data_IF_951808911797
#
_entry.id   IF_951808911797
#
_cell.length_a   1.000
_cell.length_b   1.000
_cell.length_c   1.000
_cell.angle_alpha   90.00
_cell.angle_beta   90.00
_cell.angle_gamma   90.00
#
_symmetry.space_group_name_H-M   'P 1'
#
loop_
_entity.id
_entity.type
_entity.pdbx_description
1 polymer ?
#
# COMPACT_ATOMS: atom_id res chain seq x y z
N UNK A 1 10.31 -26.26 11.67
CA UNK A 1 11.02 -24.96 12.37
C UNK A 1 11.66 -23.93 11.39
N UNK A 2 11.11 -23.33 11.13
CA UNK A 2 11.40 -21.25 10.73
C UNK A 2 12.20 -20.52 11.17
N UNK A 3 13.31 -20.22 11.31
CA UNK A 3 13.90 -19.62 11.68
C UNK A 3 12.91 -17.82 12.20
N UNK A 4 13.02 -17.06 13.11
CA UNK A 4 12.15 -15.54 12.91
C UNK A 4 12.59 -14.75 12.02
N UNK A 5 13.90 -15.06 11.20
CA UNK A 5 14.45 -14.21 10.55
C UNK A 5 15.17 -15.03 8.95
N UNK A 6 14.11 -15.96 8.72
CA UNK A 6 14.17 -16.30 7.33
C UNK A 6 13.79 -15.72 6.92
N UNK A 7 14.79 -16.17 5.53
CA UNK A 7 14.59 -14.94 3.84
C UNK A 7 13.90 -15.80 3.09
N UNK A 8 12.26 -15.57 3.42
CA UNK A 8 10.95 -16.20 2.53
C UNK A 8 10.49 -15.24 1.41
N UNK A 9 9.75 -15.76 0.96
CA UNK A 9 8.95 -14.73 -0.09
C UNK A 9 8.96 -13.58 0.48
N UNK A 10 9.16 -12.51 -0.63
CA UNK A 10 9.61 -11.36 -1.09
C UNK A 10 8.27 -10.49 -0.41
N UNK A 11 7.87 -9.82 0.96
CA UNK A 11 6.56 -8.84 0.76
C UNK A 11 6.75 -7.44 0.69
N UNK A 12 5.75 -6.82 0.46
CA UNK A 12 5.68 -5.22 -0.06
C UNK A 12 4.48 -4.89 0.45
N UNK A 13 4.40 -3.76 1.76
CA UNK A 13 3.30 -3.19 2.39
C UNK A 13 3.26 -2.12 1.35
N UNK A 14 2.01 -2.02 0.50
CA UNK A 14 2.13 -0.74 -0.65
C UNK A 14 1.69 0.75 0.49
N UNK A 15 1.25 0.45 1.23
CA UNK A 15 0.76 1.83 1.86
C UNK A 15 2.08 2.73 2.55
N UNK A 16 2.88 1.86 2.29
CA UNK A 16 4.15 2.95 3.01
C UNK A 16 5.04 2.80 1.64
N UNK A 17 5.30 1.99 0.50
CA UNK A 17 5.87 2.59 -0.59
C UNK A 17 6.12 3.83 -1.51
N UNK A 18 6.82 4.28 -1.89
CA UNK A 18 7.46 5.68 -2.63
C UNK A 18 7.88 5.84 -4.29
N UNK A 19 7.92 4.47 -4.71
CA UNK A 19 8.50 4.12 -5.49
C UNK A 19 9.94 4.55 -5.98
N UNK A 20 10.77 4.45 -4.68
CA UNK A 20 11.73 5.45 -4.88
C UNK A 20 13.12 4.65 -5.67
N UNK A 21 12.74 3.35 -5.76
CA UNK A 21 13.52 2.28 -7.03
C UNK A 21 14.54 1.79 -6.47
N UNK A 22 14.53 1.66 -4.97
CA UNK A 22 16.41 1.66 -3.74
C UNK A 22 16.01 0.50 -3.79
N UNK A 23 15.24 -0.71 -3.73
CA UNK A 23 14.89 -2.16 -4.24
C UNK A 23 15.80 -2.95 -5.67
N UNK A 24 15.19 -2.25 -6.38
CA UNK A 24 15.52 -2.15 -7.74
C UNK A 24 17.03 -2.10 -8.27
N UNK A 25 17.14 -1.14 -7.59
CA UNK A 25 18.68 -0.49 -7.99
C UNK A 25 19.97 -1.42 -7.29
N UNK A 26 19.38 -1.83 -6.40
CA UNK A 26 20.28 -3.10 -5.21
C UNK A 26 20.35 -4.14 -5.39
N UNK A 27 19.61 -4.85 -6.29
CA UNK A 27 18.74 -5.92 -6.59
C UNK A 27 19.85 -6.75 -7.62
N UNK A 28 21.13 -7.53 -6.85
CA UNK A 28 22.05 -8.19 -7.46
C UNK A 28 21.47 -9.18 -9.12
N UNK A 29 20.51 -9.39 -8.89
CA UNK A 29 19.97 -10.02 -10.06
C UNK A 29 18.81 -9.40 -10.77
N UNK A 30 18.49 -8.36 -10.67
CA UNK A 30 17.10 -7.39 -11.22
C UNK A 30 16.09 -8.65 -11.29
N UNK A 31 15.07 -8.94 -10.72
CA UNK A 31 14.54 -9.59 -10.33
C UNK A 31 13.10 -9.15 -9.92
N UNK A 32 13.44 -7.56 -9.56
CA UNK A 32 12.58 -6.52 -9.02
C UNK A 32 12.09 -5.71 -10.16
N UNK A 33 10.53 -5.85 -10.56
CA UNK A 33 9.91 -4.58 -11.85
C UNK A 33 8.96 -3.55 -10.99
N UNK A 34 8.91 -2.74 -11.31
CA UNK A 34 8.51 -1.94 -10.89
C UNK A 34 6.70 -1.88 -11.88
N UNK A 35 5.33 -1.53 -11.54
CA UNK A 35 4.03 -1.72 -12.08
C UNK A 35 3.33 -0.35 -11.10
N UNK A 36 2.20 -0.48 -12.09
CA UNK A 36 1.11 0.61 -11.83
C UNK A 36 0.19 0.27 -10.94
N UNK A 37 -0.40 0.43 -9.85
CA UNK A 37 -1.15 -0.15 -8.89
C UNK A 37 -2.23 0.94 -8.14
N UNK A 38 -3.13 0.52 -8.13
CA UNK A 38 -4.08 1.21 -7.35
C UNK A 38 -4.29 1.32 -5.65
N UNK A 39 -3.91 2.10 -5.02
CA UNK A 39 -3.46 1.49 -3.44
C UNK A 39 -3.99 3.20 -2.79
N UNK A 40 -4.23 2.43 -1.49
CA UNK A 40 -4.57 3.69 -0.30
C UNK A 40 -3.01 3.85 0.31
N UNK A 41 -3.03 5.55 0.53
CA UNK A 41 -1.54 5.55 1.23
C UNK A 41 -1.36 5.42 2.69
N UNK A 42 -0.89 5.49 3.08
CA UNK A 42 -0.38 5.13 4.64
C UNK A 42 -1.07 6.54 5.48
N UNK A 43 -1.04 7.72 4.84
CA UNK A 43 -1.74 8.91 5.53
C UNK A 43 -3.66 8.65 5.09
N UNK A 44 -3.58 7.70 4.21
CA UNK A 44 -5.23 7.91 4.32
C UNK A 44 -5.49 6.43 4.91
N UNK A 45 -5.12 5.52 5.91
CA UNK A 45 -5.31 5.11 6.21
C UNK A 45 -5.69 5.44 7.36
N UNK A 46 -5.75 6.36 8.26
CA UNK A 46 -6.53 6.88 9.48
C UNK A 46 -7.60 7.70 9.56
N UNK A 47 -8.49 7.25 10.53
CA UNK A 47 -9.99 7.36 10.92
C UNK A 47 -9.72 8.80 11.43
N UNK A 48 -11.25 9.15 11.36
CA UNK A 48 -11.72 10.65 11.95
C UNK A 48 -11.56 10.44 13.68
N UNK A 49 -10.63 11.12 14.37
CA UNK A 49 -10.45 11.08 15.73
C UNK A 49 -8.84 11.00 15.99
N UNK A 50 -8.50 10.31 14.87
CA UNK A 50 -6.77 9.80 14.92
C UNK A 50 -5.41 11.28 14.89
N UNK A 51 -4.97 11.36 15.44
CA UNK A 51 -4.12 12.95 15.67
C UNK A 51 -3.23 12.88 14.49
N UNK A 52 -3.20 12.14 13.22
CA UNK A 52 -3.05 12.09 11.99
C UNK A 52 -3.57 12.10 11.04
N UNK A 53 -4.88 12.27 11.00
CA UNK A 53 -6.00 12.34 10.31
C UNK A 53 -5.80 13.84 9.63
N UNK A 54 -6.41 13.48 8.19
CA UNK A 54 -6.46 14.83 6.99
C UNK A 54 -5.41 14.91 6.67
N UNK A 55 -4.42 14.18 6.43
CA UNK A 55 -2.90 14.21 5.54
C UNK A 55 -2.48 13.47 4.65
N UNK A 56 -4.02 12.67 4.15
CA UNK A 56 -4.16 11.97 3.08
C UNK A 56 -4.55 12.43 1.98
N UNK A 57 -4.84 11.86 0.52
CA UNK A 57 -5.23 12.74 -0.33
C UNK A 57 -6.93 13.03 -0.79
N UNK A 58 -7.03 14.35 -0.76
CA UNK A 58 -8.37 14.59 -1.14
C UNK A 58 -9.08 14.05 -2.02
N UNK A 59 -10.43 13.71 -2.02
CA UNK A 59 -11.22 13.28 -2.71
C UNK A 59 -11.37 14.12 -3.78
N UNK A 60 -11.20 14.13 -5.22
CA UNK A 60 -11.11 14.82 -6.51
C UNK A 60 -12.21 14.63 -7.50
N UNK A 61 -12.49 15.29 -8.23
CA UNK A 61 -13.76 14.84 -9.39
C UNK A 61 -12.52 14.18 -10.62
N UNK A 62 -12.69 12.77 -10.96
CA UNK A 62 -11.50 11.78 -11.95
C UNK A 62 -10.47 11.14 -11.30
N UNK A 63 -10.36 11.50 -9.80
CA UNK A 63 -9.58 10.55 -8.61
C UNK A 63 -10.07 9.18 -8.11
N UNK A 64 -8.73 9.02 -7.40
CA UNK A 64 -9.33 7.19 -7.00
C UNK A 64 -10.20 7.58 -6.00
N UNK A 65 -11.20 6.49 -4.95
CA UNK A 65 -11.45 6.59 -3.88
C UNK A 65 -11.63 4.84 -3.61
N UNK A 66 -11.13 5.08 -2.31
CA UNK A 66 -11.45 3.84 -1.18
C UNK A 66 -12.52 3.48 -0.85
N UNK A 67 -13.20 2.07 -0.64
CA UNK A 67 -14.12 1.48 0.41
C UNK A 67 -13.28 0.74 1.07
N UNK A 68 -13.30 0.47 2.60
CA UNK A 68 -12.85 -0.65 3.23
C UNK A 68 -13.96 -1.67 3.08
N UNK A 69 -13.33 -3.05 2.71
CA UNK A 69 -14.39 -4.01 2.56
C UNK A 69 -15.09 -4.40 3.82
N UNK A 70 -16.15 -4.78 4.07
CA UNK A 70 -16.74 -5.28 4.91
C UNK A 70 -16.16 -6.45 5.65
N UNK A 71 -15.73 -6.74 7.09
CA UNK A 71 -15.23 -7.96 7.47
C UNK A 71 -13.87 -8.08 6.72
N UNK A 72 -13.07 -6.91 6.10
CA UNK A 72 -11.41 -7.24 5.58
C UNK A 72 -10.48 -7.16 6.63
N UNK A 73 -10.77 -6.51 8.08
CA UNK A 73 -10.07 -6.32 9.25
C UNK A 73 -9.43 -8.19 9.46
N UNK A 74 -10.58 -8.47 10.04
CA UNK A 74 -10.88 -9.91 10.53
C UNK A 74 -10.22 -10.69 9.68
N UNK A 75 -10.11 -10.60 8.05
CA UNK A 75 -9.85 -11.48 7.21
C UNK A 75 -8.49 -11.31 7.41
N UNK A 76 -7.67 -9.95 7.55
CA UNK A 76 -6.36 -9.60 7.38
C UNK A 76 -5.35 -10.10 8.64
N UNK A 77 -6.48 -9.49 9.23
CA UNK A 77 -5.89 -10.52 10.87
C UNK A 77 -5.76 -11.93 11.58
N UNK A 78 -6.30 -12.76 10.13
CA UNK A 78 -6.58 -14.84 10.61
C UNK A 78 -6.00 -14.62 8.96
N UNK A 79 -5.33 -13.77 8.23
CA UNK A 79 -4.25 -14.14 7.20
C UNK A 79 -3.17 -14.55 7.86
N UNK A 80 -2.51 -16.18 7.35
CA UNK A 80 -1.35 -16.24 7.60
C UNK A 80 -0.44 -16.46 6.38
N UNK A 81 0.61 -15.29 6.30
CA UNK A 81 1.04 -14.93 5.42
C UNK A 81 2.10 -16.16 5.12
N UNK A 82 2.99 -17.33 6.20
CA UNK A 82 3.97 -17.69 5.81
C UNK A 82 3.02 -19.15 5.12
N UNK A 83 1.94 -19.21 5.37
CA UNK A 83 1.30 -20.97 5.24
C UNK A 83 -0.02 -20.72 4.27
N UNK A 84 -0.62 -19.65 4.07
CA UNK A 84 -1.82 -19.79 2.76
C UNK A 84 -1.33 -20.08 1.29
N UNK A 85 -0.06 -19.68 0.80
CA UNK A 85 0.17 -19.49 -0.61
C UNK A 85 -0.77 -19.61 -1.86
N UNK A 86 -1.49 -18.33 -1.20
CA UNK A 86 -2.40 -17.14 -1.92
C UNK A 86 -2.46 -15.61 -2.09
N UNK A 87 -2.68 -15.14 -2.27
CA UNK A 87 -2.75 -13.67 -2.38
C UNK A 87 -3.56 -13.76 -0.93
N UNK A 88 -3.30 -12.19 -0.05
CA UNK A 88 -3.67 -12.32 1.15
C UNK A 88 -4.89 -11.41 0.66
N UNK A 89 -6.20 -11.03 1.25
CA UNK A 89 -7.63 -10.81 1.12
C UNK A 89 -7.23 -9.17 1.09
N UNK A 90 -8.09 -8.47 0.11
CA UNK A 90 -8.43 -7.24 -0.61
C UNK A 90 -8.68 -6.63 0.84
N UNK A 91 -8.66 -5.28 1.22
CA UNK A 91 -8.44 -4.33 2.07
C UNK A 91 -9.99 -3.67 1.73
N UNK A 92 -10.04 -3.12 0.34
CA UNK A 92 -10.28 -2.10 -0.21
C UNK A 92 -11.05 -2.45 -1.71
N UNK A 93 -12.39 -1.93 -1.54
CA UNK A 93 -13.20 -1.69 -3.38
C UNK A 93 -12.09 -0.08 -3.59
N UNK A 94 -12.05 -0.63 -4.63
CA UNK A 94 -11.69 1.06 -5.47
C UNK A 94 -12.76 1.74 -6.71
N UNK A 95 -12.73 3.03 -6.66
CA UNK A 95 -13.24 3.26 -7.41
C UNK A 95 -13.31 5.03 -8.15
N UNK A 96 -13.68 5.10 -9.27
CA UNK A 96 -13.35 6.30 -9.46
C UNK A 96 -14.45 7.54 -9.27
N UNK A 97 -14.06 8.74 -8.38
CA UNK A 97 -15.04 9.58 -8.40
C UNK A 97 -15.46 10.25 -9.46
N UNK A 98 -16.61 10.26 -9.83
CA UNK A 98 -17.28 10.62 -10.56
C UNK A 98 -17.85 12.34 -10.46
N UNK A 99 -18.67 12.23 -9.16
CA UNK A 99 -19.07 13.68 -8.93
C UNK A 99 -18.96 13.89 -7.01
N UNK A 100 -18.84 15.23 -6.98
CA UNK A 100 -19.00 15.74 -5.60
C UNK A 100 -20.21 16.59 -5.25
N UNK A 101 -20.87 16.34 -4.42
CA UNK A 101 -21.90 16.94 -4.28
C UNK A 101 -22.55 17.20 -3.17
N UNK A 102 -21.65 17.85 -2.18
CA UNK A 102 -21.47 18.17 -0.81
C UNK A 102 -21.12 16.78 0.12
N UNK A 103 -21.49 16.42 0.76
CA UNK A 103 -21.30 14.95 2.25
C UNK A 103 -21.54 13.65 0.60
N UNK A 104 -22.21 13.82 -0.13
CA UNK A 104 -22.59 12.31 -1.31
C UNK A 104 -21.42 12.54 -2.42
N UNK A 105 -20.99 11.61 -2.55
CA UNK A 105 -19.61 11.52 -4.03
C UNK A 105 -20.15 10.29 -4.35
N UNK A 106 -20.77 10.55 -5.93
CA UNK A 106 -20.96 9.20 -6.94
C UNK A 106 -19.53 8.63 -7.42
N UNK A 107 -19.17 7.37 -6.74
CA UNK A 107 -18.68 6.57 -7.17
C UNK A 107 -18.35 5.49 -8.50
N UNK A 108 -17.95 5.05 -9.18
CA UNK A 108 -17.61 4.08 -10.52
C UNK A 108 -16.66 3.43 -9.77
N UNK A 109 -17.16 1.85 -9.00
CA UNK A 109 -16.23 1.03 -9.10
C UNK A 109 -15.79 0.03 -9.92
N UNK A 110 -14.51 -0.02 -9.24
CA UNK A 110 -13.88 -1.00 -10.80
C UNK A 110 -13.94 -2.11 -10.84
N UNK A 111 -13.87 -3.08 -9.83
CA UNK A 111 -14.94 -4.32 -10.14
C UNK A 111 -16.14 -4.71 -10.94
N UNK A 112 -16.94 -4.06 -10.62
CA UNK A 112 -18.42 -4.11 -10.60
C UNK A 112 -18.61 -3.29 -12.12
N UNK A 113 -18.14 -2.27 -12.00
CA UNK A 113 -18.52 -1.08 -12.75
C UNK A 113 -19.80 -0.04 -12.48
N UNK A 114 -20.45 -0.23 -11.22
CA UNK A 114 -21.63 0.13 -10.72
C UNK A 114 -21.39 1.14 -10.46
N UNK A 115 -22.30 2.36 -10.83
CA UNK A 115 -22.05 3.65 -10.40
C UNK A 115 -22.77 3.78 -8.99
N UNK A 116 -22.53 4.17 -7.55
CA UNK A 116 -23.04 4.04 -6.33
C UNK A 116 -22.61 5.78 -5.89
N UNK A 117 -23.59 6.11 -5.13
CA UNK A 117 -23.53 7.42 -4.14
C UNK A 117 -23.49 7.23 -2.93
N UNK A 118 -22.47 7.44 -2.48
CA UNK A 118 -21.62 6.73 -0.91
C UNK A 118 -21.54 8.52 -0.38
N UNK A 119 -21.55 8.17 0.98
CA UNK A 119 -20.98 9.11 1.92
C UNK A 119 -19.51 9.14 1.71
N UNK A 120 -19.46 10.89 1.95
CA UNK A 120 -17.67 10.74 1.89
C UNK A 120 -16.89 10.06 3.00
N UNK A 121 -17.81 10.32 4.46
CA UNK A 121 -17.05 9.45 5.33
C UNK A 121 -17.24 8.12 5.52
N UNK A 122 -17.49 7.09 4.63
CA UNK A 122 -17.17 6.08 3.97
C UNK A 122 -16.27 5.85 3.00
N UNK A 123 -15.14 6.88 2.54
CA UNK A 123 -14.61 6.77 1.61
C UNK A 123 -13.23 7.38 2.47
N UNK A 124 -12.37 6.51 1.75
CA UNK A 124 -11.29 7.00 1.87
C UNK A 124 -10.28 7.62 0.65
N UNK A 125 -8.89 8.68 0.35
CA UNK A 125 -8.32 8.88 -0.51
C UNK A 125 -7.37 7.86 -1.47
N UNK A 126 -7.40 7.81 -2.52
CA UNK A 126 -6.63 6.28 -3.32
C UNK A 126 -6.11 6.81 -4.55
N UNK A 127 -5.07 6.15 -4.52
CA UNK A 127 -3.81 6.84 -5.58
C UNK A 127 -3.99 5.49 -6.37
N UNK A 128 -3.01 6.28 -8.14
CA UNK A 128 -2.13 5.23 -8.62
C UNK A 128 -0.82 5.29 -8.99
N UNK A 129 -0.08 4.89 -8.77
CA UNK A 129 0.95 5.23 -8.27
C UNK A 129 1.76 3.60 -8.43
N UNK A 130 3.05 4.20 -8.48
CA UNK A 130 4.34 3.08 -9.60
C UNK A 130 4.78 2.16 -7.87
N UNK A 131 4.38 1.29 -7.81
CA UNK A 131 5.04 -0.16 -6.49
C UNK A 131 5.96 -0.62 -7.32
N UNK A 132 6.94 -1.22 -6.41
CA UNK A 132 7.32 -2.64 -6.72
C UNK A 132 6.48 -3.79 -7.18
N UNK A 133 5.35 -3.92 -7.26
CA UNK A 133 4.84 -5.00 -7.62
C UNK A 133 4.91 -6.17 -8.08
N UNK A 134 5.94 -6.18 -8.68
CA UNK A 134 6.19 -7.69 -9.58
C UNK A 134 7.79 -7.61 -9.33
N UNK A 135 7.84 -9.10 -9.48
CA UNK A 135 9.09 -9.49 -8.92
C UNK A 135 9.09 -11.42 -9.58
N UNK A 136 10.26 -11.15 -9.89
CA UNK A 136 10.81 -12.89 -10.55
C UNK A 136 10.98 -13.20 -9.48
N UNK A 137 10.60 -14.40 -9.09
CA UNK A 137 10.76 -15.38 -7.72
C UNK A 137 11.67 -16.65 -8.24
N UNK A 138 11.48 -16.78 -9.55
CA UNK A 138 12.62 -17.83 -10.51
C UNK A 138 13.99 -17.20 -10.63
N UNK A 139 14.06 -15.52 -10.22
CA UNK A 139 15.41 -15.29 -10.17
C UNK A 139 15.82 -14.70 -9.17
N UNK A 140 15.29 -14.35 -8.67
CA UNK A 140 15.55 -14.18 -6.55
C UNK A 140 16.23 -14.81 -6.45
N UNK A 141 17.38 -14.50 -5.23
CA UNK A 141 18.31 -15.25 -4.36
C UNK A 141 18.32 -15.68 -3.21
N UNK A 142 17.02 -14.16 -2.72
CA UNK A 142 16.89 -14.35 -1.58
C UNK A 142 18.22 -13.80 -0.65
N UNK A 143 18.44 -12.91 -0.87
CA UNK A 143 19.43 -12.00 -0.07
C UNK A 143 19.08 -11.14 0.74
N UNK A 144 17.55 -10.87 1.02
CA UNK A 144 17.43 -9.61 1.73
C UNK A 144 17.64 -8.40 1.27
N UNK A 145 18.68 -7.74 1.02
CA UNK A 145 18.75 -6.71 0.18
C UNK A 145 18.09 -5.67 -0.20
N UNK A 146 16.47 -5.90 -0.57
CA UNK A 146 15.69 -5.23 -0.92
C UNK A 146 15.19 -4.45 0.42
N UNK A 147 15.16 -5.44 1.25
CA UNK A 147 14.60 -5.13 2.55
C UNK A 147 15.27 -4.26 3.18
N UNK A 148 16.84 -4.45 3.10
CA UNK A 148 17.87 -3.80 4.07
C UNK A 148 18.06 -2.19 3.36
N UNK A 149 17.53 -1.97 2.17
CA UNK A 149 17.63 -1.12 1.56
C UNK A 149 16.99 0.02 1.69
N UNK A 150 15.27 -0.74 1.89
CA UNK A 150 14.30 0.32 1.88
C UNK A 150 14.30 1.12 3.12
N UNK A 151 13.89 2.61 2.83
CA UNK A 151 14.48 3.61 3.55
C UNK A 151 12.98 3.80 4.13
N UNK A 152 12.09 3.33 3.77
CA UNK A 152 10.41 3.41 4.57
C UNK A 152 9.82 1.89 5.17
N UNK A 153 10.58 1.02 4.95
CA UNK A 153 10.57 -0.24 5.89
C UNK A 153 9.25 -0.75 5.09
N UNK A 154 9.25 -0.70 3.44
CA UNK A 154 8.05 -1.14 2.90
C UNK A 154 8.61 -2.76 2.63
N UNK A 155 9.14 -3.04 2.48
CA UNK A 155 9.88 -4.46 1.80
C UNK A 155 10.43 -5.54 2.95
N UNK A 156 9.51 -6.56 3.14
CA UNK A 156 9.88 -7.79 4.20
C UNK A 156 10.13 -8.64 3.91
N UNK A 157 11.02 -10.16 4.31
CA UNK A 157 10.97 -11.33 4.36
C UNK A 157 10.15 -11.85 4.90
N UNK A 158 9.50 -12.66 4.30
CA UNK A 158 8.35 -13.54 4.60
C UNK A 158 9.09 -14.49 5.39
N UNK A 159 7.93 -14.95 6.10
CA UNK A 159 8.83 -16.80 6.58
C UNK A 159 7.96 -17.82 5.61
N UNK A 160 7.71 -17.28 4.74
CA UNK A 160 6.64 -18.24 3.78
C UNK A 160 8.10 -19.24 2.61
N UNK A 161 7.83 -19.81 2.75
CA UNK A 161 9.22 -21.46 2.03
C UNK A 161 8.86 -21.93 0.94
N UNK A 162 7.23 -22.39 1.14
CA UNK A 162 7.09 -23.20 0.07
C UNK A 162 5.55 -22.99 -0.65
N UNK A 163 4.98 -21.88 -0.83
CA UNK A 163 4.61 -21.12 -2.11
C UNK A 163 4.86 -20.87 -2.96
N UNK A 164 6.14 -20.57 -3.29
CA UNK A 164 6.81 -20.19 -4.12
C UNK A 164 7.42 -21.25 -5.55
N UNK A 165 6.76 -22.12 -5.35
CA UNK A 165 6.57 -23.21 -6.58
C UNK A 165 5.60 -23.18 -8.03
N UNK A 166 5.85 -23.35 -9.03
CA UNK A 166 5.06 -23.29 -9.98
C UNK A 166 5.38 -24.57 -10.92
N UNK A 167 4.46 -24.87 -11.72
CA UNK A 167 4.64 -25.55 -13.04
C UNK A 167 5.31 -24.99 -14.19
N UNK A 168 5.33 -23.65 -14.50
CA UNK A 168 6.12 -23.29 -15.70
C UNK A 168 6.56 -22.19 -15.16
N UNK A 169 7.84 -21.43 -15.84
CA UNK A 169 8.00 -20.31 -15.36
C UNK A 169 7.69 -19.06 -15.15
N UNK A 170 6.53 -18.54 -16.01
CA UNK A 170 5.37 -17.57 -15.44
C UNK A 170 4.45 -17.76 -14.89
N UNK A 171 4.39 -18.50 -13.48
CA UNK A 171 4.26 -19.20 -12.19
C UNK A 171 5.10 -18.17 -11.35
N UNK A 172 6.12 -18.19 -11.31
CA UNK A 172 7.39 -17.54 -11.02
C UNK A 172 7.08 -16.56 -10.74
N UNK A 173 6.25 -15.50 -11.86
CA UNK A 173 6.18 -13.88 -11.44
C UNK A 173 4.93 -13.67 -10.75
N UNK A 174 5.48 -13.26 -9.54
CA UNK A 174 4.63 -12.48 -8.49
C UNK A 174 4.29 -11.52 -8.61
N UNK A 175 2.96 -10.88 -9.38
CA UNK A 175 2.61 -10.10 -9.28
C UNK A 175 2.13 -8.99 -8.04
N UNK A 176 1.63 -8.06 -8.14
CA UNK A 176 1.01 -6.78 -6.72
C UNK A 176 0.62 -7.48 -5.87
N UNK A 177 -0.59 -8.30 -6.26
CA UNK A 177 -1.61 -9.15 -5.35
C UNK A 177 -0.78 -10.12 -4.42
N UNK A 178 0.14 -10.70 -4.97
CA UNK A 178 1.10 -12.10 -4.63
C UNK A 178 1.70 -11.75 -3.49
N UNK A 179 2.89 -10.51 -3.77
CA UNK A 179 3.34 -9.53 -2.98
C UNK A 179 3.41 -8.87 -1.96
N UNK A 180 2.21 -8.49 -1.82
CA UNK A 180 1.24 -8.21 -0.69
C UNK A 180 1.35 -8.44 0.50
N UNK A 181 1.40 -7.49 1.43
CA UNK A 181 1.81 -7.70 2.88
C UNK A 181 0.73 -7.19 3.68
N UNK A 182 -0.34 -7.26 4.49
CA UNK A 182 -1.12 -6.50 5.40
C UNK A 182 -0.80 -5.46 6.40
N UNK A 183 -0.84 -4.20 6.08
CA UNK A 183 -0.40 -3.57 7.40
C UNK A 183 -0.65 -3.92 8.68
N UNK A 184 -1.96 -4.86 8.95
CA UNK A 184 -1.83 -5.10 10.50
C UNK A 184 -1.06 -5.88 10.65
N UNK A 185 -0.04 -6.75 9.88
CA UNK A 185 0.77 -8.25 10.36
C UNK A 185 1.91 -7.08 10.47
N UNK A 186 2.24 -6.24 10.46
CA UNK A 186 3.12 -4.94 10.37
C UNK A 186 3.19 -3.22 11.12
N UNK A 187 2.30 -3.94 12.03
CA UNK A 187 1.53 -2.77 12.31
C UNK A 187 2.84 -1.55 13.19
N UNK A 188 3.62 -1.63 13.84
CA UNK A 188 5.31 -1.13 14.17
C UNK A 188 5.69 -0.33 12.89
N UNK A 189 6.23 -1.40 12.01
CA UNK A 189 6.56 -0.33 10.39
C UNK A 189 5.93 0.50 9.74
N UNK A 190 4.68 0.40 9.93
CA UNK A 190 3.10 0.91 9.41
C UNK A 190 2.75 2.63 10.06
N UNK A 191 3.05 2.50 11.39
CA UNK A 191 2.79 3.26 12.67
C UNK A 191 4.30 4.18 12.59
N UNK A 192 5.61 3.87 12.70
CA UNK A 192 6.53 4.52 12.22
C UNK A 192 6.52 5.53 10.90
N UNK A 193 6.36 4.72 9.94
CA UNK A 193 6.44 5.83 8.93
C UNK A 193 5.14 6.78 8.64
N UNK A 194 3.85 6.28 9.20
CA UNK A 194 2.82 7.18 9.49
C UNK A 194 3.07 8.59 10.13
N UNK A 195 3.97 8.20 10.91
CA UNK A 195 4.38 9.63 12.54
C UNK A 195 5.26 9.99 11.16
N UNK A 196 5.87 9.66 10.71
CA UNK A 196 7.21 10.45 9.79
C UNK A 196 6.55 11.15 8.91
N UNK A 197 5.29 10.57 8.07
CA UNK A 197 4.96 11.73 7.20
C UNK A 197 4.30 12.11 7.19
N UNK A 198 3.08 12.26 8.24
CA UNK A 198 2.28 12.90 9.17
C UNK A 198 3.38 14.23 9.79
N UNK A 199 4.31 14.08 10.39
CA UNK A 199 5.14 15.47 10.76
C UNK A 199 5.31 16.54 9.61
N UNK A 200 5.78 15.41 8.32
CA UNK A 200 6.31 16.38 7.22
C UNK A 200 5.26 16.86 6.57
N UNK A 201 3.94 16.35 6.89
CA UNK A 201 2.41 16.90 6.38
C UNK A 201 2.61 18.32 7.00
N UNK A 202 2.25 18.42 8.61
CA UNK A 202 2.17 19.38 9.15
C UNK A 202 3.36 20.38 9.10
N UNK A 203 4.68 19.97 9.04
CA UNK A 203 5.22 21.03 8.87
C UNK A 203 5.11 21.38 7.56
N UNK A 204 5.26 21.20 6.06
CA UNK A 204 4.57 21.87 4.72
C UNK A 204 3.08 22.52 5.19
N UNK A 205 2.17 21.97 5.70
CA UNK A 205 1.19 22.96 5.88
C UNK A 205 1.42 24.28 6.83
N UNK A 206 2.41 24.10 7.87
CA UNK A 206 2.69 25.35 8.79
C UNK A 206 3.36 26.35 7.94
N UNK A 207 4.51 25.81 6.88
CA UNK A 207 5.50 26.38 5.98
C UNK A 207 4.73 27.14 4.71
N UNK A 208 3.56 26.47 4.65
CA UNK A 208 2.43 27.31 3.17
C UNK A 208 1.72 27.98 4.07
N UNK A 209 0.99 27.82 5.47
CA UNK A 209 0.08 29.26 5.89
C UNK A 209 1.38 30.60 6.18
N UNK A 210 2.39 30.11 6.80
CA UNK A 210 3.49 30.96 6.65
C UNK A 210 4.09 31.97 5.57
N UNK A 211 3.90 31.19 4.51
CA UNK A 211 4.34 31.97 3.34
C UNK A 211 3.07 32.66 2.91
N UNK A 212 1.74 32.10 3.10
CA UNK A 212 0.64 32.44 2.74
C UNK A 212 0.60 33.93 3.42
N UNK A 213 0.55 33.83 5.08
CA UNK A 213 0.35 35.08 5.62
C UNK A 213 1.58 36.74 5.49
N UNK A 214 2.70 35.80 4.88
CA UNK A 214 3.63 37.35 4.38
C UNK A 214 3.27 37.65 2.94
N UNK A 215 2.66 36.70 2.21
CA UNK A 215 2.16 37.69 1.44
C UNK A 215 0.83 38.57 0.53
N UNK A 216 0.12 38.50 2.00
CA UNK A 216 -0.79 39.27 2.37
C UNK A 216 -0.86 40.04 3.19
N UNK A 217 0.30 40.36 3.68
CA UNK A 217 1.05 41.70 4.42
C UNK A 217 1.99 42.69 3.31
#
# INVERSE_FOLDING_TARGET
>A
FVPGNYNGRIGVIWETCTACKACVRICPNDCLHMETETRVNVLDMTEEGDENHGYGVELEVGGMAARRIEGSEEAAADFQLSTAHEAPPEEYEFGEVIDLAGDTISVRWNASGTIEDVASSELVGAEVDIVSGRIDIGRCMFCGLCMESCPFNSFFMTNEYDGMSGFTREDLWFEADRTRVLPVQHAEAVDIELAKRADQARKKAEKAAAKAAKSEA
#
